data_IF_424196425753
#
_entry.id   IF_424196425753
#
_cell.length_a   1.000
_cell.length_b   1.000
_cell.length_c   1.000
_cell.angle_alpha   90.00
_cell.angle_beta   90.00
_cell.angle_gamma   90.00
#
_symmetry.space_group_name_H-M   'P 1'
#
loop_
_entity.id
_entity.type
_entity.pdbx_description
1 polymer ?
#
# COMPACT_ATOMS: atom_id res chain seq x y z
N UNK A 1 11.84 -24.43 -3.52
CA UNK A 1 10.79 -24.22 -2.58
C UNK A 1 10.03 -22.95 -2.92
N UNK A 2 8.24 -23.10 -2.98
CA UNK A 2 7.89 -22.05 -3.29
C UNK A 2 7.09 -21.70 -1.99
N UNK A 3 7.91 -20.04 -1.75
CA UNK A 3 7.86 -19.60 -0.61
C UNK A 3 6.76 -19.08 -0.45
N UNK A 4 5.31 -19.08 -1.30
CA UNK A 4 4.26 -18.38 -1.68
C UNK A 4 3.17 -19.49 -2.09
N UNK A 5 2.26 -19.10 -1.26
CA UNK A 5 0.81 -20.31 -2.06
C UNK A 5 0.36 -19.56 -3.39
N UNK A 6 -0.08 -21.40 -4.42
CA UNK A 6 0.00 -20.90 -5.53
C UNK A 6 -1.57 -20.02 -5.87
N UNK A 7 -2.20 -20.24 -4.95
CA UNK A 7 -3.52 -19.07 -5.00
C UNK A 7 -3.23 -17.75 -4.80
N UNK A 8 -2.63 -17.38 -4.45
CA UNK A 8 -2.09 -15.85 -3.83
C UNK A 8 -2.49 -15.02 -4.74
N UNK A 9 -2.78 -15.06 -6.29
CA UNK A 9 -3.31 -14.26 -7.04
C UNK A 9 -4.80 -14.58 -6.90
N UNK A 10 -5.81 -15.23 -6.84
CA UNK A 10 -7.00 -15.48 -6.68
C UNK A 10 -7.53 -13.87 -5.58
N UNK A 11 -8.33 -12.93 -6.02
CA UNK A 11 -9.17 -12.09 -5.00
C UNK A 11 -9.82 -12.87 -3.99
N UNK A 12 -10.33 -14.34 -4.15
CA UNK A 12 -11.16 -14.88 -3.03
C UNK A 12 -9.96 -15.66 -2.30
N UNK A 13 -8.97 -15.69 -2.59
CA UNK A 13 -8.16 -17.05 -1.80
C UNK A 13 -7.94 -16.09 -0.30
N UNK A 14 -7.70 -17.31 0.74
CA UNK A 14 -7.34 -16.66 2.06
C UNK A 14 -6.31 -16.27 2.36
N UNK A 15 -5.44 -17.65 1.52
CA UNK A 15 -4.04 -17.05 1.88
C UNK A 15 -2.96 -16.31 0.86
N UNK A 16 -4.06 -15.60 0.03
CA UNK A 16 -3.34 -14.30 -0.40
C UNK A 16 -3.85 -13.28 0.61
N UNK A 17 -5.30 -13.11 0.72
CA UNK A 17 -5.85 -12.17 1.30
C UNK A 17 -5.13 -11.79 2.97
N UNK A 18 -4.50 -13.08 3.51
CA UNK A 18 -3.91 -13.25 4.59
C UNK A 18 -2.17 -12.25 4.48
N UNK A 19 -1.64 -13.02 3.53
CA UNK A 19 -0.23 -12.11 3.31
C UNK A 19 -0.38 -10.61 2.92
N UNK A 20 -1.72 -10.40 2.18
CA UNK A 20 -1.49 -8.75 1.52
C UNK A 20 -1.96 -8.15 2.77
N UNK A 21 -2.84 -8.28 3.73
CA UNK A 21 -3.55 -8.58 5.36
C UNK A 21 -2.29 -8.12 6.06
N UNK A 22 -0.70 -9.00 6.39
CA UNK A 22 0.38 -9.23 6.82
C UNK A 22 1.37 -8.00 6.49
N UNK A 23 1.64 -7.76 5.31
CA UNK A 23 1.88 -6.53 4.37
C UNK A 23 1.36 -5.06 4.93
N UNK A 24 0.31 -5.06 4.69
CA UNK A 24 -0.30 -4.19 5.43
C UNK A 24 -0.07 -3.35 6.85
N UNK A 25 -0.48 -4.37 7.52
CA UNK A 25 -0.03 -4.38 9.23
C UNK A 25 1.38 -3.90 9.17
N UNK A 26 2.42 -4.53 8.68
CA UNK A 26 3.87 -3.77 8.68
C UNK A 26 3.80 -3.16 8.53
N UNK A 27 3.44 -2.10 7.05
CA UNK A 27 3.30 -1.00 6.55
C UNK A 27 2.42 -0.26 7.55
N UNK A 28 2.09 -0.20 8.48
CA UNK A 28 1.01 0.50 9.34
C UNK A 28 2.24 0.56 10.85
N UNK A 29 2.90 -0.50 11.01
CA UNK A 29 3.99 -0.26 12.22
C UNK A 29 5.09 0.35 11.81
N UNK A 30 5.56 0.00 10.44
CA UNK A 30 6.68 1.31 10.30
C UNK A 30 6.90 2.11 10.19
N UNK A 31 5.13 2.73 9.24
CA UNK A 31 4.71 4.02 8.89
C UNK A 31 4.51 5.12 10.03
N UNK A 32 3.75 4.04 11.31
CA UNK A 32 3.17 4.73 12.55
C UNK A 32 4.61 4.82 13.64
N UNK A 33 5.44 4.01 13.29
CA UNK A 33 6.50 4.12 14.30
C UNK A 33 7.24 5.45 13.68
N UNK A 34 7.50 5.50 12.60
CA UNK A 34 8.12 6.85 11.77
C UNK A 34 7.16 8.06 12.37
N UNK A 35 6.04 7.87 12.23
CA UNK A 35 5.16 9.05 12.57
C UNK A 35 4.70 9.72 14.52
N UNK A 36 5.68 8.29 14.92
CA UNK A 36 5.38 8.60 16.32
C UNK A 36 6.53 9.24 17.20
N UNK A 37 8.00 8.16 16.79
CA UNK A 37 9.14 8.74 17.15
C UNK A 37 9.82 9.65 16.67
N UNK A 38 9.21 10.18 15.31
CA UNK A 38 10.25 10.90 14.49
C UNK A 38 11.78 10.50 14.43
N UNK A 39 11.85 9.88 13.96
CA UNK A 39 13.47 9.19 13.82
C UNK A 39 13.77 9.56 12.72
N UNK A 40 15.02 9.91 12.42
CA UNK A 40 15.90 10.29 11.35
C UNK A 40 15.67 11.25 10.16
N UNK A 41 15.77 12.54 11.69
CA UNK A 41 15.14 13.62 11.70
C UNK A 41 13.49 14.15 10.58
N UNK A 42 12.65 13.42 10.43
CA UNK A 42 11.49 13.58 9.94
C UNK A 42 10.65 14.18 10.90
N UNK A 43 10.27 15.14 10.79
CA UNK A 43 9.88 16.34 11.37
C UNK A 43 8.31 16.38 11.12
N UNK A 44 7.30 15.80 11.59
CA UNK A 44 5.81 14.95 11.67
C UNK A 44 5.21 16.84 12.54
N UNK A 45 4.94 17.06 11.67
CA UNK A 45 3.66 18.58 12.22
C UNK A 45 2.28 17.91 11.78
N UNK A 46 2.41 17.76 13.15
CA UNK A 46 0.17 17.11 12.83
C UNK A 46 -0.71 18.33 12.94
N UNK A 47 -0.17 19.95 12.19
CA UNK A 47 -0.73 20.52 11.72
C UNK A 47 -2.19 19.86 10.86
N UNK A 48 -3.32 20.81 11.46
CA UNK A 48 -4.60 20.07 11.20
C UNK A 48 -4.88 19.78 9.40
N UNK A 49 -4.27 20.87 9.11
CA UNK A 49 -4.05 20.96 7.34
C UNK A 49 -3.46 19.84 6.24
N UNK A 50 -2.51 19.31 7.19
CA UNK A 50 -1.42 18.24 7.13
C UNK A 50 -2.13 17.01 7.24
N UNK A 51 -2.53 16.56 8.63
CA UNK A 51 -3.36 15.76 8.90
C UNK A 51 -4.52 15.43 7.72
N UNK A 52 -4.89 16.37 7.10
CA UNK A 52 -6.19 16.34 6.26
C UNK A 52 -5.79 15.63 5.26
N UNK A 53 -5.22 16.71 4.72
CA UNK A 53 -4.58 16.38 2.90
C UNK A 53 -3.85 15.38 2.91
N UNK A 54 -3.68 14.57 4.00
CA UNK A 54 -2.88 13.36 4.09
C UNK A 54 -3.64 12.23 4.06
N UNK A 55 -4.60 12.76 5.11
CA UNK A 55 -5.97 11.67 4.79
C UNK A 55 -6.86 11.07 3.67
N UNK A 56 -6.94 12.35 2.69
CA UNK A 56 -7.19 12.53 1.38
C UNK A 56 -6.61 11.71 0.47
N UNK A 57 -5.03 12.29 0.74
CA UNK A 57 -4.56 11.59 -0.29
C UNK A 57 -3.83 9.95 0.09
N UNK A 58 -4.18 9.52 1.14
CA UNK A 58 -3.76 8.49 1.72
C UNK A 58 -5.09 7.28 1.62
N UNK A 59 -6.33 7.98 1.47
CA UNK A 59 -7.36 7.39 1.34
C UNK A 59 -7.65 7.17 -0.02
N UNK A 60 -7.17 7.62 -1.00
CA UNK A 60 -7.28 7.92 -2.11
C UNK A 60 -6.20 6.63 -3.10
N UNK A 61 -5.26 6.63 -2.17
CA UNK A 61 -3.95 5.72 -2.67
C UNK A 61 -4.41 4.20 -2.60
N UNK A 62 -4.80 4.38 -0.54
CA UNK A 62 -4.93 2.87 -0.12
C UNK A 62 -5.85 2.53 -1.14
N UNK A 63 -6.87 3.35 -1.57
CA UNK A 63 -8.37 2.09 -2.18
C UNK A 63 -7.94 2.23 -3.50
N UNK A 64 -7.06 3.02 -4.44
CA UNK A 64 -6.91 2.33 -5.55
C UNK A 64 -5.86 1.54 -5.81
N UNK A 65 -4.77 1.21 -5.08
CA UNK A 65 -4.28 0.34 -4.92
C UNK A 65 -4.81 -1.26 -5.16
N UNK A 66 -5.53 -1.50 -4.00
CA UNK A 66 -6.68 -2.47 -3.37
C UNK A 66 -7.31 -2.82 -4.50
N UNK A 67 -7.81 -1.93 -4.83
CA UNK A 67 -9.07 -1.96 -6.37
C UNK A 67 -7.95 -2.54 -7.53
N UNK A 68 -6.93 -1.85 -7.97
CA UNK A 68 -6.37 -1.88 -9.26
C UNK A 68 -5.43 -3.52 -8.90
N UNK A 69 -5.32 -3.56 -7.80
CA UNK A 69 -4.63 -4.73 -7.52
C UNK A 69 -5.62 -6.19 -7.94
N UNK A 70 -6.56 -6.21 -7.09
CA UNK A 70 -7.75 -7.11 -7.07
C UNK A 70 -8.75 -6.95 -8.45
N UNK A 71 -9.42 -6.02 -8.13
CA UNK A 71 -10.58 -5.78 -9.37
C UNK A 71 -9.63 -5.84 -10.86
N UNK A 72 -8.77 -5.46 -11.02
CA UNK A 72 -8.29 -4.72 -12.46
C UNK A 72 -7.56 -6.16 -13.48
N UNK A 73 -7.77 -7.39 -14.13
CA UNK A 73 -7.01 -7.99 -15.01
C UNK A 73 -5.98 -7.24 -15.78
N UNK A 74 -5.98 -6.23 -16.16
CA UNK A 74 -5.28 -5.34 -16.75
C UNK A 74 -3.72 -5.13 -16.22
N UNK A 75 -4.42 -5.04 -14.56
CA UNK A 75 -3.17 -4.86 -13.56
C UNK A 75 -2.31 -5.58 -13.07
N UNK A 76 -3.21 -6.92 -12.88
CA UNK A 76 -2.66 -8.30 -12.28
C UNK A 76 -1.62 -8.72 -14.17
N UNK A 77 -2.11 -8.63 -15.15
CA UNK A 77 -1.39 -9.38 -16.45
C UNK A 77 -0.50 -8.35 -16.73
N UNK A 78 -0.58 -7.12 -16.84
CA UNK A 78 0.90 -6.39 -16.48
C UNK A 78 2.11 -6.73 -15.26
N UNK A 79 1.65 -6.94 -14.06
CA UNK A 79 2.34 -7.09 -13.27
C UNK A 79 3.20 -9.12 -13.63
N UNK A 80 2.34 -9.37 -13.77
CA UNK A 80 2.81 -10.93 -14.27
C UNK A 80 3.81 -11.21 -15.72
N UNK A 81 3.04 -10.24 -16.69
CA UNK A 81 3.54 -10.14 -18.01
C UNK A 81 5.25 -10.43 -18.10
N UNK A 82 5.85 -9.50 -17.58
CA UNK A 82 7.69 -9.34 -17.28
C UNK A 82 7.88 -8.38 -16.29
N UNK A 83 9.28 -9.46 -15.75
CA UNK A 83 10.08 -9.34 -14.62
C UNK A 83 10.73 -7.87 -14.69
N UNK A 84 11.35 -7.57 -15.81
CA UNK A 84 12.09 -6.34 -16.02
C UNK A 84 11.54 -5.05 -16.47
N UNK A 85 9.98 -5.28 -17.03
CA UNK A 85 9.10 -4.32 -16.73
C UNK A 85 8.73 -4.15 -15.41
N UNK A 86 8.58 -4.48 -14.18
CA UNK A 86 7.85 -5.07 -13.17
C UNK A 86 9.09 -4.38 -12.39
N UNK A 87 10.30 -4.58 -12.81
CA UNK A 87 11.65 -3.70 -12.08
C UNK A 87 12.05 -2.48 -12.16
N UNK A 88 11.62 -1.99 -13.63
CA UNK A 88 11.70 -0.94 -14.28
C UNK A 88 10.88 0.16 -13.16
N UNK A 89 9.61 -0.35 -13.12
CA UNK A 89 8.63 0.73 -13.19
C UNK A 89 8.44 0.76 -11.49
N UNK A 90 8.84 -0.48 -10.65
CA UNK A 90 8.86 -0.48 -9.29
C UNK A 90 10.09 0.49 -8.80
N UNK A 91 11.41 0.28 -9.46
CA UNK A 91 12.36 1.52 -9.29
C UNK A 91 12.03 2.61 -9.66
N UNK A 92 11.82 3.50 -10.81
CA UNK A 92 11.07 4.64 -11.23
C UNK A 92 10.43 5.11 -9.40
N UNK A 93 9.25 4.10 -9.40
CA UNK A 93 8.45 4.67 -8.26
C UNK A 93 9.28 5.07 -7.31
N UNK A 94 10.08 3.74 -6.85
CA UNK A 94 11.21 4.26 -5.27
C UNK A 94 11.82 5.55 -5.62
N UNK A 95 12.22 5.79 -6.52
CA UNK A 95 13.33 6.82 -6.47
C UNK A 95 12.39 8.00 -7.00
N UNK A 96 10.97 7.76 -7.42
CA UNK A 96 10.55 9.35 -7.08
C UNK A 96 9.71 9.79 -6.39
N UNK A 97 9.61 8.10 -5.21
CA UNK A 97 8.95 8.36 -4.00
C UNK A 97 10.10 9.17 -3.10
N UNK A 98 11.48 8.27 -2.85
CA UNK A 98 12.84 8.77 -2.53
C UNK A 98 12.30 10.83 -2.66
N UNK A 99 12.29 11.01 -3.85
CA UNK A 99 12.37 12.73 -4.20
C UNK A 99 11.46 13.32 -3.45
N UNK A 100 9.93 12.52 -3.54
CA UNK A 100 8.87 13.51 -2.90
C UNK A 100 8.94 12.96 -0.85
N UNK A 101 9.67 12.20 -0.33
CA UNK A 101 10.12 11.87 0.58
C UNK A 101 10.86 13.00 0.90
N UNK A 102 12.36 13.17 0.54
CA UNK A 102 13.08 14.15 0.83
C UNK A 102 12.15 15.98 1.32
N UNK A 103 11.18 16.08 0.67
CA UNK A 103 10.73 16.95 0.22
C UNK A 103 9.65 17.31 1.08
N UNK A 104 8.81 16.29 1.40
CA UNK A 104 7.76 16.65 2.02
C UNK A 104 7.27 15.27 2.83
N UNK A 105 8.49 14.98 4.10
CA UNK A 105 8.71 13.92 5.04
C UNK A 105 7.42 13.63 5.91
N UNK A 106 7.35 14.82 6.43
CA UNK A 106 5.45 14.39 7.21
C UNK A 106 4.36 13.98 6.43
N UNK A 107 4.03 14.50 5.68
CA UNK A 107 2.67 14.64 4.50
C UNK A 107 3.22 13.13 3.98
N UNK A 108 4.38 12.78 3.51
CA UNK A 108 4.28 11.01 2.86
C UNK A 108 3.96 10.54 3.95
N UNK A 109 5.10 10.36 5.05
CA UNK A 109 4.54 9.32 6.07
C UNK A 109 3.12 9.49 6.81
N UNK A 110 2.53 9.89 6.76
CA UNK A 110 0.90 10.41 7.03
C UNK A 110 0.05 9.84 5.70
N UNK A 111 0.72 10.15 4.59
CA UNK A 111 -0.24 9.69 3.67
C UNK A 111 -0.28 8.53 3.49
N UNK A 112 1.22 7.52 4.09
CA UNK A 112 1.31 6.08 3.52
C UNK A 112 0.48 5.74 4.76
N UNK A 113 1.04 5.95 5.90
CA UNK A 113 0.09 5.16 6.93
C UNK A 113 -1.54 5.50 6.82
N UNK A 114 -2.05 6.43 6.41
CA UNK A 114 -3.51 6.25 5.86
C UNK A 114 -3.72 5.27 4.81
N UNK A 115 -3.00 5.43 3.50
CA UNK A 115 -3.12 4.65 3.05
C UNK A 115 -3.16 3.17 3.22
N UNK A 116 -2.17 2.69 4.16
CA UNK A 116 -2.13 1.14 4.52
C UNK A 116 -3.66 0.95 5.57
N UNK A 117 -3.65 1.86 5.93
CA UNK A 117 -5.01 2.16 7.52
C UNK A 117 -5.78 1.73 6.42
N UNK A 118 -6.13 2.44 4.82
CA UNK A 118 -7.86 2.69 4.48
C UNK A 118 -7.44 1.08 3.49
N UNK A 119 -6.35 0.44 3.33
CA UNK A 119 -6.36 -0.77 2.30
C UNK A 119 -6.66 -1.58 3.03
N UNK A 120 -6.78 -1.63 4.52
CA UNK A 120 -6.97 -3.18 5.25
C UNK A 120 -8.32 -3.54 4.89
N UNK A 121 -9.34 -2.61 5.58
CA UNK A 121 -11.03 -3.08 5.27
C UNK A 121 -11.13 -2.99 3.86
N UNK A 122 -10.72 -2.11 2.89
CA UNK A 122 -11.14 -2.38 1.65
C UNK A 122 -10.85 -3.88 0.59
N UNK A 123 -9.02 -4.31 1.04
CA UNK A 123 -9.04 -5.27 0.77
C UNK A 123 -9.66 -6.81 1.46
N UNK A 124 -10.39 -6.10 2.87
CA UNK A 124 -11.64 -7.43 3.51
C UNK A 124 -12.82 -6.90 2.79
N UNK A 125 -12.95 -6.10 2.78
CA UNK A 125 -14.54 -5.98 1.96
C UNK A 125 -14.31 -7.26 0.25
N UNK A 126 -13.44 -6.83 -0.15
CA UNK A 126 -12.89 -7.22 -1.51
C UNK A 126 -12.82 -8.91 -1.46
N UNK A 127 -12.16 -9.20 -0.62
CA UNK A 127 -12.04 -10.90 0.11
C UNK A 127 -13.78 -11.50 0.31
N UNK A 128 -14.33 -11.02 0.77
CA UNK A 128 -15.69 -11.09 0.93
C UNK A 128 -16.81 -10.79 0.03
N UNK A 129 -16.42 -9.59 -0.79
CA UNK A 129 -17.22 -10.10 -2.57
C UNK A 129 -16.86 -11.21 -3.07
N UNK A 130 -15.93 -11.80 -3.08
CA UNK A 130 -15.40 -12.97 -3.93
C UNK A 130 -15.34 -13.99 -3.34
N UNK A 131 -15.55 -14.43 -2.07
CA UNK A 131 -15.27 -15.84 -1.21
C UNK A 131 -17.10 -16.27 -1.52
N UNK A 132 -18.14 -14.73 -1.45
CA UNK A 132 -19.26 -16.02 -2.18
C UNK A 132 -20.03 -15.99 -3.72
N UNK A 133 -19.04 -15.95 -4.25
CA UNK A 133 -18.73 -16.23 -5.87
C UNK A 133 -18.42 -17.23 -6.76
#
# INVERSE_FOLDING_TARGET
MAALPEDRTEPGSVNGALVDLGWMVAGVLVFGSLAVFEPLFVAVDPAPATVAGSALIGGVVGTAIVVLSVESERARSFWAANYRRRLVVLFAFIVGMQAVFRLFPGWTVLSALVAFLVAIPVRLASYYRHRDR
#
